data_IF_398859080447
#
_entry.id   IF_398859080447
#
_cell.length_a   1.000
_cell.length_b   1.000
_cell.length_c   1.000
_cell.angle_alpha   90.00
_cell.angle_beta   90.00
_cell.angle_gamma   90.00
#
_symmetry.space_group_name_H-M   'P 1'
#
loop_
_entity.id
_entity.type
_entity.pdbx_description
1 polymer ?
#
# COMPACT_ATOMS: atom_id res chain seq x y z
N UNK A 1 15.79 -3.51 -3.17
CA UNK A 1 13.86 -3.68 -3.11
C UNK A 1 14.16 -3.04 -1.43
N UNK A 2 13.27 -1.16 -1.53
CA UNK A 2 12.62 -0.71 -0.45
C UNK A 2 11.55 -1.33 0.48
N UNK A 3 10.56 -0.74 1.18
CA UNK A 3 9.56 -1.31 1.59
C UNK A 3 8.22 -0.33 0.71
N UNK A 4 7.89 -1.59 0.06
CA UNK A 4 6.77 -0.74 -0.62
C UNK A 4 5.60 0.03 0.16
N UNK A 5 5.03 0.68 -0.58
CA UNK A 5 3.62 1.68 0.00
C UNK A 5 2.16 0.59 -0.74
N UNK A 6 1.69 0.12 0.88
CA UNK A 6 0.35 -1.01 0.68
C UNK A 6 -0.69 -0.25 -0.04
N UNK A 7 -0.65 0.49 -1.25
CA UNK A 7 -1.13 0.82 -1.92
C UNK A 7 -1.55 0.22 -3.22
N UNK A 8 -2.99 0.69 -3.43
CA UNK A 8 -3.62 -0.21 -5.00
C UNK A 8 -4.41 1.01 -5.28
N UNK A 9 -4.32 1.48 -7.07
CA UNK A 9 -5.52 2.54 -7.52
C UNK A 9 -6.26 2.14 -8.86
N UNK A 10 -7.24 2.13 -8.48
CA UNK A 10 -8.32 1.91 -9.44
C UNK A 10 -8.13 2.21 -10.87
N UNK A 11 -8.07 1.44 -11.86
CA UNK A 11 -7.62 1.58 -13.29
C UNK A 11 -8.15 2.50 -13.89
N UNK A 12 -9.54 2.36 -13.66
CA UNK A 12 -10.63 3.88 -14.37
C UNK A 12 -10.99 4.91 -13.81
N UNK A 13 -11.16 5.71 -12.07
CA UNK A 13 -11.78 7.01 -11.58
C UNK A 13 -9.91 7.16 -10.89
N UNK A 14 -9.08 6.15 -10.97
CA UNK A 14 -7.45 6.39 -10.18
C UNK A 14 -7.39 6.44 -8.61
N UNK A 15 -8.75 6.37 -8.12
CA UNK A 15 -9.45 6.17 -6.38
C UNK A 15 -8.39 5.19 -5.86
N UNK A 16 -7.28 5.68 -5.07
CA UNK A 16 -6.94 5.06 -3.73
C UNK A 16 -7.29 4.11 -2.80
N UNK A 17 -6.94 2.77 -3.25
CA UNK A 17 -7.15 1.73 -1.70
C UNK A 17 -6.15 1.23 -1.23
N UNK A 18 -6.03 1.48 0.22
CA UNK A 18 -5.24 1.55 1.18
C UNK A 18 -5.36 0.11 2.00
N UNK A 19 -4.55 -1.17 2.11
CA UNK A 19 -4.34 -1.71 3.30
C UNK A 19 -4.59 -1.03 4.44
N UNK A 20 -5.34 -2.25 5.04
CA UNK A 20 -5.64 -1.90 6.55
C UNK A 20 -4.51 -2.43 7.25
N UNK A 21 -4.64 -1.77 8.98
CA UNK A 21 -3.61 -1.94 9.17
C UNK A 21 -3.36 -3.26 9.96
N UNK A 22 -4.27 -3.96 10.04
CA UNK A 22 -4.41 -5.19 10.54
C UNK A 22 -3.39 -6.60 9.71
N UNK A 23 -3.92 -6.33 8.36
CA UNK A 23 -3.26 -6.79 7.11
C UNK A 23 -1.61 -6.58 6.52
N UNK A 24 -1.37 -5.17 7.62
CA UNK A 24 0.32 -4.79 7.16
C UNK A 24 1.10 -5.90 8.20
N UNK A 25 2.42 -6.70 7.21
CA UNK A 25 2.45 -6.04 5.74
C UNK A 25 2.66 -6.20 4.40
N UNK A 26 2.17 -5.98 4.02
CA UNK A 26 1.62 -6.49 2.40
C UNK A 26 2.37 -6.06 1.17
N UNK A 27 2.71 -6.56 0.18
CA UNK A 27 3.44 -5.90 -1.09
C UNK A 27 1.89 -5.90 -2.07
N UNK A 28 1.80 -4.47 -2.75
CA UNK A 28 1.30 -4.41 -3.50
C UNK A 28 1.45 -5.06 -4.85
N UNK A 29 2.29 -5.77 -5.58
CA UNK A 29 2.87 -5.99 -6.79
C UNK A 29 2.51 -8.15 -6.54
N UNK A 30 2.15 -8.08 -5.24
CA UNK A 30 1.94 -9.52 -4.93
C UNK A 30 0.61 -9.96 -4.54
N UNK A 31 -0.06 -9.09 -3.83
CA UNK A 31 -1.04 -9.15 -2.80
C UNK A 31 -2.24 -8.51 -3.53
N UNK A 32 -3.20 -9.22 -3.21
CA UNK A 32 -4.44 -8.34 -3.84
C UNK A 32 -5.06 -7.52 -2.82
N UNK A 33 -5.70 -6.45 -3.46
CA UNK A 33 -6.14 -4.81 -3.10
C UNK A 33 -7.29 -5.55 -1.42
N UNK A 34 -7.48 -5.11 -0.81
CA UNK A 34 -8.16 -5.13 0.17
C UNK A 34 -9.98 -5.34 0.03
N UNK A 35 -10.33 -4.83 -1.02
CA UNK A 35 -11.53 -4.93 -1.79
C UNK A 35 -11.75 -5.61 -3.02
N UNK A 36 -12.89 -5.91 -3.78
CA UNK A 36 -13.42 -7.18 -4.78
C UNK A 36 -13.52 -5.55 -5.76
N UNK A 37 -14.22 -4.84 -5.48
CA UNK A 37 -14.78 -3.44 -6.27
C UNK A 37 -14.25 -1.84 -5.82
N UNK A 38 -13.86 -1.40 -6.78
CA UNK A 38 -13.43 0.39 -6.05
C UNK A 38 -15.03 1.09 -5.36
N UNK A 39 -14.32 1.68 -4.40
CA UNK A 39 -15.61 1.69 -3.43
C UNK A 39 -16.08 3.73 -3.83
N UNK A 40 -15.83 4.00 -4.95
CA UNK A 40 -16.39 5.08 -5.24
C UNK A 40 -16.93 5.00 -6.81
N UNK A 41 -16.01 4.30 -7.66
CA UNK A 41 -16.95 4.06 -9.32
C UNK A 41 -17.24 2.56 -8.97
N UNK A 42 -17.30 1.52 -8.47
CA UNK A 42 -17.62 0.34 -8.57
C UNK A 42 -16.97 -0.83 -9.88
N UNK A 43 -15.72 -0.18 -10.16
CA UNK A 43 -15.04 -0.84 -11.25
C UNK A 43 -13.77 -1.78 -10.42
N UNK A 44 -13.66 -2.85 -10.92
CA UNK A 44 -13.10 -4.23 -10.38
C UNK A 44 -11.66 -4.61 -10.74
N UNK A 45 -10.85 -3.54 -11.76
CA UNK A 45 -9.37 -3.63 -12.03
C UNK A 45 -8.57 -2.65 -10.98
N UNK A 46 -7.46 -2.89 -10.63
CA UNK A 46 -6.58 -2.12 -9.90
C UNK A 46 -5.13 -2.42 -10.50
N UNK A 47 -4.69 -0.98 -10.36
CA UNK A 47 -2.90 -1.02 -10.47
C UNK A 47 -2.32 -1.21 -9.03
N UNK A 48 -0.80 -1.83 -9.10
CA UNK A 48 -0.53 -1.72 -7.96
C UNK A 48 0.27 -0.50 -7.93
N UNK A 49 0.81 0.34 -6.41
CA UNK A 49 2.05 1.05 -5.92
C UNK A 49 3.45 0.17 -6.10
N UNK A 50 3.98 0.50 -7.25
CA UNK A 50 5.57 0.06 -7.35
C UNK A 50 6.48 0.84 -6.78
N UNK A 51 6.59 2.23 -6.19
CA UNK A 51 7.02 2.46 -5.60
C UNK A 51 7.51 1.92 -4.22
N UNK A 52 9.20 2.36 -3.83
CA UNK A 52 8.89 2.02 -2.35
C UNK A 52 9.49 3.44 -1.56
N UNK A 53 9.13 3.07 -0.15
CA UNK A 53 9.85 4.28 1.14
C UNK A 53 10.90 4.26 0.74
N UNK A 54 11.78 5.92 1.16
CA UNK A 54 12.95 6.32 1.08
C UNK A 54 13.35 5.51 2.34
N UNK A 55 14.85 5.03 2.13
CA UNK A 55 15.55 4.58 3.42
C UNK A 55 15.92 5.68 4.51
N UNK A 56 15.68 7.01 4.47
CA UNK A 56 15.70 7.81 5.60
C UNK A 56 13.85 8.24 6.39
N UNK A 57 13.54 7.34 5.71
CA UNK A 57 11.63 6.98 6.47
C UNK A 57 11.71 6.18 7.61
N UNK A 58 12.44 5.11 7.42
CA UNK A 58 12.88 3.83 7.88
C UNK A 58 14.11 4.37 8.88
N UNK A 59 15.16 4.84 8.78
CA UNK A 59 16.09 5.23 9.68
C UNK A 59 15.87 6.44 10.73
N UNK A 60 14.67 7.30 10.00
CA UNK A 60 14.41 8.36 11.27
C UNK A 60 13.60 7.69 12.44
N UNK A 61 12.95 6.95 12.02
CA UNK A 61 11.87 6.00 12.83
C UNK A 61 12.85 4.77 13.86
N UNK A 62 14.19 4.63 13.51
CA UNK A 62 14.98 3.37 14.52
C UNK A 62 14.67 3.99 15.97
N UNK A 63 14.64 4.71 16.69
CA UNK A 63 15.06 5.19 17.87
C UNK A 63 13.58 4.42 18.21
N UNK A 64 12.49 4.92 17.72
CA UNK A 64 10.83 4.20 18.08
C UNK A 64 10.63 3.02 17.75
N UNK A 65 11.18 2.49 16.69
CA UNK A 65 11.60 0.57 16.35
C UNK A 65 12.26 -0.03 17.33
N UNK A 66 12.93 0.38 17.94
CA UNK A 66 13.93 0.24 19.33
C UNK A 66 13.46 -0.12 20.53
N UNK A 67 12.17 1.01 20.85
CA UNK A 67 11.71 1.00 21.89
C UNK A 67 10.50 0.43 22.33
N UNK A 68 9.82 -0.66 21.60
CA UNK A 68 8.77 -2.07 21.30
C UNK A 68 9.43 -2.94 22.67
#
# INVERSE_FOLDING_TARGET
SGIPFPVWYCADCGEAVIAEKADLPVDPLSDDPPVDACPECGHDEFEPEDDVLDTWATSSLTPLINAG
#
